data_IF_035921169907
#
_entry.id   IF_035921169907
#
_cell.length_a   1.000
_cell.length_b   1.000
_cell.length_c   1.000
_cell.angle_alpha   90.00
_cell.angle_beta   90.00
_cell.angle_gamma   90.00
#
_symmetry.space_group_name_H-M   'P 1'
#
loop_
_entity.id
_entity.type
_entity.pdbx_description
1 polymer ?
#
# COMPACT_ATOMS: atom_id res chain seq x y z
N UNK A 1 32.43 16.61 -5.94
CA UNK A 1 31.48 15.26 -6.30
C UNK A 1 30.94 15.05 -7.85
N UNK A 2 30.71 14.53 -8.41
CA UNK A 2 30.48 14.05 -9.63
C UNK A 2 29.12 13.44 -9.35
N UNK A 3 27.93 13.62 -10.02
CA UNK A 3 26.33 13.11 -9.71
C UNK A 3 25.83 13.06 -11.05
N UNK A 4 25.39 11.80 -11.42
CA UNK A 4 24.29 11.47 -12.34
C UNK A 4 23.20 12.67 -12.31
N UNK A 5 23.18 13.51 -13.12
CA UNK A 5 21.49 14.06 -12.62
C UNK A 5 20.54 13.65 -14.03
N UNK A 6 19.67 12.95 -13.10
CA UNK A 6 18.53 11.99 -13.92
C UNK A 6 17.08 13.51 -14.24
N UNK A 7 16.94 14.40 -13.67
CA UNK A 7 15.98 15.36 -13.77
C UNK A 7 16.60 16.73 -12.99
N UNK A 8 15.69 17.14 -14.64
CA UNK A 8 15.58 19.09 -13.85
C UNK A 8 15.37 18.99 -12.48
N UNK A 9 15.99 19.82 -11.83
CA UNK A 9 15.89 20.31 -10.39
C UNK A 9 15.23 21.50 -10.02
N UNK A 10 13.34 21.49 -10.28
CA UNK A 10 13.46 23.06 -10.15
C UNK A 10 13.05 23.48 -8.47
N UNK A 11 12.60 24.44 -8.68
CA UNK A 11 11.90 25.16 -7.54
C UNK A 11 13.49 25.57 -6.76
N UNK A 12 13.26 26.32 -5.38
CA UNK A 12 14.22 26.77 -4.95
C UNK A 12 14.76 25.62 -4.09
N UNK A 13 16.19 24.90 -4.02
CA UNK A 13 17.01 24.45 -3.04
C UNK A 13 17.06 24.37 -2.05
N UNK A 14 16.14 23.82 -0.97
CA UNK A 14 16.01 23.97 0.68
C UNK A 14 17.27 23.22 1.41
N UNK A 15 17.16 21.79 0.69
CA UNK A 15 18.15 20.96 1.41
C UNK A 15 18.83 20.06 0.49
N UNK A 16 20.02 19.16 1.18
CA UNK A 16 20.27 18.17 0.15
C UNK A 16 20.98 16.95 1.21
N UNK A 17 20.50 15.58 1.05
CA UNK A 17 20.45 14.52 1.80
C UNK A 17 21.94 13.74 0.21
N UNK A 18 22.63 13.54 1.18
CA UNK A 18 23.16 12.15 0.64
C UNK A 18 23.12 10.74 1.08
N UNK A 19 23.00 9.61 0.82
CA UNK A 19 22.63 8.84 1.69
C UNK A 19 23.04 7.56 0.78
N UNK A 20 23.83 6.26 1.60
CA UNK A 20 24.13 5.14 0.82
C UNK A 20 23.83 3.87 1.60
N UNK A 21 22.80 3.36 0.35
CA UNK A 21 22.46 1.92 0.33
C UNK A 21 22.81 0.81 -0.65
N UNK A 22 23.20 -0.05 -0.02
CA UNK A 22 23.70 -1.84 -1.19
C UNK A 22 24.88 -1.12 -2.06
N UNK A 23 25.64 -0.49 -1.40
CA UNK A 23 26.94 -0.24 -2.21
C UNK A 23 27.17 1.31 -2.99
N UNK A 24 25.46 1.97 -3.59
CA UNK A 24 25.16 2.76 -4.40
C UNK A 24 25.32 4.32 -3.62
N UNK A 25 25.69 5.02 -4.19
CA UNK A 25 25.31 6.32 -3.55
C UNK A 25 23.89 7.07 -4.04
N UNK A 26 22.93 7.75 -3.41
CA UNK A 26 21.86 8.58 -4.18
C UNK A 26 22.16 9.69 -3.13
N UNK A 27 21.75 11.02 -3.93
CA UNK A 27 21.36 12.26 -3.45
C UNK A 27 20.05 12.66 -3.55
N UNK A 28 19.04 13.24 -2.25
CA UNK A 28 17.83 13.31 -2.35
C UNK A 28 17.73 15.19 -2.27
N UNK A 29 17.11 15.98 -2.97
CA UNK A 29 17.48 17.43 -3.25
C UNK A 29 15.55 17.58 -2.80
N UNK A 30 15.74 18.36 -1.70
CA UNK A 30 14.31 18.99 -1.42
C UNK A 30 14.59 20.18 -1.72
N UNK A 31 13.28 20.63 -2.60
CA UNK A 31 12.95 21.79 -3.41
C UNK A 31 11.38 22.50 -2.99
N UNK A 32 11.00 23.92 -3.04
CA UNK A 32 10.31 24.85 -2.59
C UNK A 32 9.95 25.20 -4.02
N UNK A 33 8.66 25.13 -4.18
CA UNK A 33 8.03 26.06 -6.07
C UNK A 33 7.06 26.03 -5.12
N UNK A 34 6.36 27.62 -5.68
CA UNK A 34 4.78 27.81 -5.37
C UNK A 34 4.24 27.09 -6.93
N UNK A 35 2.95 26.70 -6.63
CA UNK A 35 2.01 25.59 -7.67
C UNK A 35 0.62 26.15 -7.97
N UNK A 36 0.04 26.55 -8.87
CA UNK A 36 -1.52 26.79 -8.61
C UNK A 36 -2.10 25.62 -8.28
N UNK A 37 -3.48 25.61 -7.10
CA UNK A 37 -3.94 24.57 -7.06
C UNK A 37 -4.28 23.47 -8.54
N UNK A 38 -3.80 22.16 -8.70
CA UNK A 38 -4.77 21.68 -9.71
C UNK A 38 -5.81 21.11 -9.32
N UNK A 39 -6.22 21.17 -10.88
CA UNK A 39 -7.96 20.73 -11.12
C UNK A 39 -7.88 19.27 -11.63
N UNK A 40 -8.25 18.15 -10.86
CA UNK A 40 -8.15 16.83 -11.42
C UNK A 40 -9.05 16.96 -12.97
N UNK A 41 -8.39 16.00 -13.93
CA UNK A 41 -8.89 16.20 -15.33
C UNK A 41 -10.10 15.10 -15.59
N UNK A 42 -10.27 14.48 -14.60
CA UNK A 42 -11.37 13.48 -14.46
C UNK A 42 -12.16 13.64 -13.56
N UNK A 43 -13.56 13.20 -13.51
CA UNK A 43 -14.44 13.60 -12.23
C UNK A 43 -15.37 12.68 -11.95
N UNK A 44 -14.62 11.45 -12.23
CA UNK A 44 -14.40 10.26 -11.89
C UNK A 44 -14.67 9.34 -10.45
N UNK A 45 -14.97 8.89 -9.82
CA UNK A 45 -15.03 8.46 -8.21
C UNK A 45 -14.77 6.56 -8.76
N UNK A 46 -14.04 6.26 -7.70
CA UNK A 46 -13.37 4.95 -7.23
C UNK A 46 -13.34 4.45 -6.08
N UNK A 47 -13.78 3.34 -5.91
CA UNK A 47 -13.79 2.29 -4.67
C UNK A 47 -12.90 1.64 -5.09
N UNK A 48 -11.65 1.32 -3.89
CA UNK A 48 -10.29 0.03 -3.88
C UNK A 48 -10.07 -0.45 -2.93
N UNK A 49 -10.61 -2.03 -2.84
CA UNK A 49 -10.13 -3.04 -1.93
C UNK A 49 -9.17 -3.56 -1.88
N UNK A 50 -8.40 -3.49 -0.93
CA UNK A 50 -6.88 -4.08 -1.09
C UNK A 50 -6.86 -5.60 -0.54
N UNK A 51 -6.53 -6.22 -1.19
CA UNK A 51 -6.59 -7.70 -0.79
C UNK A 51 -5.09 -8.42 -0.94
N UNK A 52 -4.84 -9.76 -0.58
CA UNK A 52 -3.51 -10.53 -0.52
C UNK A 52 -3.25 -11.41 -1.89
N UNK A 53 -4.72 -11.61 -2.32
CA UNK A 53 -4.98 -12.47 -3.87
C UNK A 53 -4.97 -11.82 -4.90
N UNK A 54 -5.40 -10.65 -4.89
CA UNK A 54 -5.45 -9.30 -5.52
C UNK A 54 -5.01 -8.12 -5.14
N UNK A 55 -4.05 -7.67 -5.34
CA UNK A 55 -3.22 -6.37 -4.88
C UNK A 55 -4.28 -5.49 -4.12
N UNK A 56 -5.14 -5.11 -5.59
CA UNK A 56 -6.22 -4.28 -5.60
C UNK A 56 -7.38 -4.64 -6.32
N UNK A 57 -8.73 -4.35 -5.78
CA UNK A 57 -10.09 -4.71 -6.85
C UNK A 57 -10.51 -3.27 -6.89
N UNK A 58 -10.92 -2.53 -8.12
CA UNK A 58 -11.66 -1.28 -7.90
C UNK A 58 -13.33 -1.68 -8.37
N UNK A 59 -14.05 -0.74 -7.93
CA UNK A 59 -15.51 -0.80 -7.93
C UNK A 59 -15.81 -0.67 -9.57
N UNK A 60 -15.06 -0.87 -10.25
CA UNK A 60 -15.62 -0.75 -11.79
C UNK A 60 -14.88 -1.90 -12.05
N UNK A 61 -14.37 -2.74 -11.29
CA UNK A 61 -14.06 -4.61 -11.70
C UNK A 61 -12.70 -4.52 -12.21
N UNK A 62 -12.16 -3.30 -12.44
CA UNK A 62 -10.68 -3.47 -12.72
C UNK A 62 -9.98 -4.18 -11.77
N UNK A 63 -8.76 -4.86 -11.66
CA UNK A 63 -8.05 -5.71 -10.78
C UNK A 63 -6.57 -5.87 -11.53
N UNK A 64 -6.08 -5.28 -9.95
CA UNK A 64 -4.69 -5.17 -10.20
C UNK A 64 -4.34 -6.44 -9.26
N UNK A 65 -3.28 -7.36 -9.61
CA UNK A 65 -2.60 -8.62 -9.62
C UNK A 65 -1.25 -8.29 -8.29
N UNK A 66 -1.09 -8.83 -7.56
CA UNK A 66 0.09 -8.70 -6.43
C UNK A 66 1.33 -9.33 -7.52
N UNK A 67 2.60 -8.59 -7.22
CA UNK A 67 3.70 -9.02 -7.73
C UNK A 67 4.17 -9.97 -6.90
N UNK A 68 4.30 -10.28 -5.78
CA UNK A 68 4.78 -11.05 -4.40
C UNK A 68 6.35 -11.39 -4.70
N UNK A 69 6.66 -10.23 -4.52
CA UNK A 69 8.08 -9.86 -4.75
C UNK A 69 8.96 -10.50 -3.79
N UNK A 70 8.62 -10.63 -2.72
CA UNK A 70 9.47 -11.44 -1.59
C UNK A 70 9.26 -13.09 -1.50
N UNK A 71 7.84 -13.44 -1.58
CA UNK A 71 7.21 -14.98 -2.18
C UNK A 71 8.27 -15.39 -3.30
N UNK A 72 8.37 -15.02 -4.26
CA UNK A 72 9.24 -15.20 -5.36
C UNK A 72 10.95 -15.84 -4.77
N UNK A 73 11.01 -14.52 -4.42
CA UNK A 73 12.76 -14.61 -3.88
C UNK A 73 12.85 -15.40 -2.53
N UNK A 74 11.89 -16.10 -1.80
CA UNK A 74 11.65 -16.35 -0.51
C UNK A 74 13.20 -17.49 -0.47
N UNK A 75 13.07 -18.24 -1.38
CA UNK A 75 13.91 -19.31 -1.42
C UNK A 75 15.50 -19.45 -1.69
N UNK A 76 15.58 -18.27 -2.66
CA UNK A 76 16.92 -17.79 -2.70
C UNK A 76 17.53 -16.68 -1.43
N UNK A 77 16.76 -15.93 -0.97
CA UNK A 77 16.90 -15.53 0.46
C UNK A 77 17.30 -16.62 1.52
N UNK A 78 16.39 -17.71 2.04
CA UNK A 78 17.29 -18.59 2.59
C UNK A 78 18.18 -19.60 2.42
N UNK A 79 18.25 -19.74 0.51
CA UNK A 79 19.87 -19.95 0.68
C UNK A 79 20.86 -19.51 0.61
N UNK A 80 21.25 -18.11 0.75
CA UNK A 80 21.58 -17.16 0.93
C UNK A 80 22.23 -17.17 2.68
N UNK A 81 20.81 -16.44 3.25
CA UNK A 81 21.12 -16.87 4.73
C UNK A 81 21.75 -17.89 5.66
N UNK A 82 21.25 -19.38 5.10
CA UNK A 82 22.31 -20.09 5.66
C UNK A 82 23.57 -20.47 5.35
N UNK A 83 24.10 -19.45 3.60
CA UNK A 83 25.30 -19.80 3.40
C UNK A 83 26.16 -18.94 3.98
N UNK A 84 25.32 -17.63 4.57
CA UNK A 84 26.50 -16.87 5.56
C UNK A 84 26.31 -17.20 7.16
N UNK A 85 25.22 -17.95 7.32
CA UNK A 85 25.06 -18.49 8.50
C UNK A 85 26.52 -19.05 9.19
N UNK A 86 26.88 -20.24 7.95
CA UNK A 86 28.09 -21.00 7.75
C UNK A 86 30.01 -20.41 7.48
N UNK A 87 29.77 -19.06 7.48
CA UNK A 87 31.03 -18.01 7.75
C UNK A 87 31.16 -17.75 8.61
N UNK A 88 32.45 -17.22 9.11
CA UNK A 88 33.41 -16.91 10.34
C UNK A 88 32.59 -15.37 10.05
N UNK A 89 32.02 -15.09 11.20
CA UNK A 89 31.25 -13.31 11.06
C UNK A 89 32.50 -12.25 11.33
N UNK A 90 32.03 -11.51 10.46
CA UNK A 90 33.04 -10.67 9.99
C UNK A 90 34.42 -10.45 9.04
N UNK A 91 34.40 -11.85 8.71
CA UNK A 91 35.33 -11.84 7.41
C UNK A 91 35.43 -11.57 6.81
N UNK A 92 35.86 -11.42 5.50
CA UNK A 92 35.73 -10.41 4.30
C UNK A 92 34.72 -11.75 3.61
N UNK A 93 34.94 -13.09 3.56
CA UNK A 93 33.88 -13.87 2.58
C UNK A 93 32.24 -13.91 3.07
N UNK A 94 32.53 -13.42 4.79
CA UNK A 94 31.15 -13.38 5.38
C UNK A 94 30.76 -11.66 5.00
N UNK A 95 31.71 -10.53 5.23
CA UNK A 95 31.10 -9.53 4.41
C UNK A 95 30.63 -9.28 2.69
N UNK A 96 31.05 -10.25 2.22
CA UNK A 96 30.87 -10.19 0.88
C UNK A 96 29.10 -10.94 0.21
N UNK A 97 29.13 -12.28 1.36
CA UNK A 97 27.44 -12.80 1.28
C UNK A 97 26.50 -12.07 1.91
N UNK A 98 27.01 -11.13 2.90
CA UNK A 98 26.18 -9.95 3.54
C UNK A 98 25.85 -9.41 2.51
N UNK A 99 26.57 -8.65 1.75
CA UNK A 99 26.25 -7.28 0.34
C UNK A 99 25.13 -8.35 -0.34
N UNK A 100 25.53 -9.50 -0.70
CA UNK A 100 24.67 -10.31 -1.68
C UNK A 100 23.35 -10.77 -1.02
N UNK A 101 22.91 -10.39 0.20
CA UNK A 101 21.32 -10.37 1.13
C UNK A 101 20.94 -8.95 1.07
N UNK A 102 21.62 -8.21 1.33
CA UNK A 102 21.22 -6.64 1.26
C UNK A 102 20.64 -6.40 -0.32
N UNK A 103 21.63 -6.71 -1.05
CA UNK A 103 21.39 -6.30 -2.18
C UNK A 103 19.77 -6.75 -3.29
N UNK A 104 19.76 -8.57 -2.31
CA UNK A 104 18.49 -9.17 -2.80
C UNK A 104 17.33 -8.44 -2.10
N UNK A 105 17.36 -8.23 -1.08
CA UNK A 105 16.57 -7.38 -0.49
C UNK A 105 16.32 -6.29 -1.00
N UNK A 106 17.15 -4.77 -1.47
CA UNK A 106 16.93 -3.88 -2.22
C UNK A 106 16.33 -4.37 -3.41
N UNK A 107 16.38 -5.39 -4.01
CA UNK A 107 16.03 -5.29 -5.38
C UNK A 107 14.58 -5.69 -5.08
N UNK A 108 14.05 -7.01 -4.49
CA UNK A 108 12.89 -6.83 -3.53
C UNK A 108 11.77 -5.92 -3.69
N UNK A 109 12.83 -4.73 -2.73
CA UNK A 109 11.55 -3.64 -2.42
C UNK A 109 11.64 -2.67 -3.59
N UNK A 110 12.42 -2.19 -4.58
CA UNK A 110 12.61 -1.51 -5.77
C UNK A 110 11.42 -2.78 -6.64
N UNK A 111 11.66 -3.71 -7.22
CA UNK A 111 10.15 -4.68 -7.45
C UNK A 111 8.98 -4.42 -7.26
N UNK A 112 9.10 -4.42 -5.80
CA UNK A 112 7.45 -3.54 -5.02
C UNK A 112 7.15 -2.36 -5.65
N UNK A 113 7.76 -1.25 -4.80
CA UNK A 113 8.14 0.09 -5.52
C UNK A 113 7.58 0.53 -6.19
N UNK A 114 7.84 -0.15 -7.58
CA UNK A 114 7.85 0.00 -9.00
C UNK A 114 6.66 -0.03 -9.22
N UNK A 115 6.30 -1.30 -9.28
CA UNK A 115 4.79 -2.00 -9.26
C UNK A 115 3.85 -0.82 -8.85
N UNK A 116 4.29 -0.52 -7.42
CA UNK A 116 2.87 0.56 -6.82
C UNK A 116 3.20 1.60 -7.57
N UNK A 117 3.93 2.25 -7.51
CA UNK A 117 4.09 3.38 -8.45
C UNK A 117 3.30 3.31 -9.57
N UNK A 118 3.79 2.30 -10.32
CA UNK A 118 2.84 1.84 -11.91
C UNK A 118 1.29 1.58 -11.38
N UNK A 119 0.70 1.01 -10.56
CA UNK A 119 -0.54 1.09 -10.30
C UNK A 119 -1.55 2.15 -9.61
N UNK A 120 -0.72 2.60 -8.69
CA UNK A 120 -0.90 4.21 -8.60
C UNK A 120 -1.17 5.49 -8.84
N UNK A 121 -0.19 5.43 -10.07
CA UNK A 121 -0.10 6.38 -11.59
C UNK A 121 -1.66 5.95 -12.00
N UNK A 122 -1.79 4.68 -12.51
CA UNK A 122 -2.97 4.80 -13.16
C UNK A 122 -4.06 5.14 -12.34
N UNK A 123 -4.26 4.62 -11.44
CA UNK A 123 -5.45 4.71 -10.76
C UNK A 123 -5.89 5.78 -10.09
N UNK A 124 -4.38 7.06 -9.94
CA UNK A 124 -4.51 8.64 -10.04
C UNK A 124 -4.92 9.08 -11.07
N UNK A 125 -4.33 9.04 -12.54
CA UNK A 125 -4.82 9.76 -13.36
C UNK A 125 -6.16 9.57 -14.24
N UNK A 126 -6.94 8.27 -13.75
CA UNK A 126 -8.19 8.21 -14.21
C UNK A 126 -9.20 8.75 -13.62
N UNK A 127 -9.16 8.84 -11.77
CA UNK A 127 -10.40 8.84 -10.83
C UNK A 127 -10.09 10.59 -10.02
N UNK A 128 -10.51 11.47 -9.86
CA UNK A 128 -10.60 12.40 -9.29
C UNK A 128 -10.45 11.64 -7.87
N UNK A 129 -11.10 11.04 -7.19
CA UNK A 129 -11.56 10.41 -5.81
C UNK A 129 -11.36 8.94 -5.78
N UNK A 130 -10.62 8.59 -4.91
CA UNK A 130 -10.80 7.42 -4.50
C UNK A 130 -10.59 7.32 -3.05
N UNK A 131 -11.23 6.09 -2.72
CA UNK A 131 -12.08 5.95 -1.54
C UNK A 131 -11.18 4.24 -1.61
N UNK A 132 -10.87 4.89 -0.14
CA UNK A 132 -9.94 3.44 0.38
C UNK A 132 -10.25 2.67 1.77
N UNK A 133 -10.27 2.23 2.11
CA UNK A 133 -10.20 1.17 3.55
C UNK A 133 -9.46 2.23 4.52
N UNK A 134 -9.67 2.34 5.95
CA UNK A 134 -8.90 2.79 6.68
C UNK A 134 -7.80 1.45 7.87
N UNK A 135 -6.97 0.43 6.81
CA UNK A 135 -6.40 -0.26 7.19
C UNK A 135 -5.43 0.07 7.79
N UNK A 136 -5.31 -0.58 8.97
CA UNK A 136 -4.09 -0.64 10.30
C UNK A 136 -3.25 -2.14 9.91
N UNK A 137 -2.61 -1.34 8.87
CA UNK A 137 -1.42 -2.55 8.76
C UNK A 137 -0.80 -3.15 10.07
N UNK A 138 -0.42 -2.43 10.19
CA UNK A 138 0.56 -2.89 11.68
C UNK A 138 -0.30 -3.41 12.48
N UNK A 139 -1.27 -3.06 13.37
CA UNK A 139 -2.35 -4.37 13.89
C UNK A 139 -2.44 -5.82 13.18
N UNK A 140 -2.78 -5.68 11.70
CA UNK A 140 -2.77 -6.93 10.97
C UNK A 140 -1.63 -7.41 10.86
N UNK A 141 -0.68 -6.99 11.13
CA UNK A 141 0.59 -8.07 11.19
C UNK A 141 1.23 -7.93 12.26
N UNK A 142 -0.07 -7.68 13.57
CA UNK A 142 0.96 -8.05 14.73
C UNK A 142 1.27 -9.96 14.75
N UNK A 143 2.17 -10.18 15.33
CA UNK A 143 3.07 -11.28 15.84
C UNK A 143 1.57 -12.37 16.70
N UNK A 144 1.42 -13.74 16.60
CA UNK A 144 0.55 -14.55 17.29
C UNK A 144 1.21 -15.25 18.25
N UNK A 145 2.96 -15.16 18.50
CA UNK A 145 3.57 -16.25 19.15
C UNK A 145 3.11 -16.30 20.71
N UNK A 146 2.21 -15.48 21.26
CA UNK A 146 1.74 -15.21 22.30
C UNK A 146 2.97 -14.70 23.66
N UNK A 147 3.00 -14.97 25.15
CA UNK A 147 4.12 -14.79 26.04
C UNK A 147 4.13 -16.57 26.13
N UNK A 148 5.48 -16.82 26.94
CA UNK A 148 6.07 -17.87 27.65
C UNK A 148 4.77 -18.25 28.69
N UNK A 149 4.26 -17.95 29.59
CA UNK A 149 2.66 -18.18 30.11
C UNK A 149 1.55 -18.58 29.54
N UNK A 150 1.33 -17.69 28.58
CA UNK A 150 0.35 -17.60 27.33
C UNK A 150 0.49 -17.99 25.54
N UNK A 151 1.05 -19.56 25.69
CA UNK A 151 2.27 -19.43 24.29
C UNK A 151 0.45 -19.09 22.78
N UNK A 152 1.13 -18.51 21.88
CA UNK A 152 -0.09 -18.45 20.84
C UNK A 152 -0.28 -19.25 20.14
N UNK A 153 -1.91 -19.54 19.12
CA UNK A 153 -2.39 -20.56 18.60
C UNK A 153 -1.98 -19.70 17.22
N UNK A 154 -1.56 -21.20 16.24
CA UNK A 154 -1.93 -20.84 14.73
C UNK A 154 -0.91 -19.79 14.13
N UNK A 155 0.77 -19.90 15.19
CA UNK A 155 1.70 -19.10 14.94
C UNK A 155 2.13 -18.95 13.31
N UNK A 156 2.20 -20.37 12.79
CA UNK A 156 3.01 -20.50 11.90
C UNK A 156 2.00 -19.67 10.66
N UNK A 157 1.09 -20.21 10.11
CA UNK A 157 -0.41 -19.77 9.79
C UNK A 157 -0.43 -18.15 9.80
N UNK A 158 -0.55 -17.81 10.96
CA UNK A 158 -0.29 -16.25 11.19
C UNK A 158 0.87 -15.29 10.58
N UNK A 159 1.82 -16.03 10.52
CA UNK A 159 3.58 -15.64 10.41
C UNK A 159 3.24 -15.71 9.17
N UNK A 160 2.54 -16.69 7.91
CA UNK A 160 2.50 -16.70 6.26
C UNK A 160 1.55 -15.74 6.03
N UNK A 161 0.40 -15.39 6.61
CA UNK A 161 -0.06 -14.63 6.43
C UNK A 161 0.54 -12.72 6.84
N UNK A 162 1.26 -12.97 8.21
CA UNK A 162 1.71 -11.67 7.77
C UNK A 162 2.36 -11.14 7.02
N UNK A 163 3.66 -12.16 6.50
CA UNK A 163 4.61 -11.97 5.46
C UNK A 163 3.53 -11.65 3.92
N UNK A 164 2.83 -12.07 3.80
CA UNK A 164 1.83 -12.06 2.43
C UNK A 164 1.05 -10.90 2.80
N UNK A 165 0.81 -10.45 3.63
CA UNK A 165 0.49 -8.86 3.83
C UNK A 165 1.51 -7.86 3.67
N UNK A 166 2.34 -8.00 4.36
CA UNK A 166 3.86 -6.92 3.75
C UNK A 166 4.33 -6.67 2.78
N UNK A 167 4.12 -8.39 1.89
CA UNK A 167 4.81 -8.16 0.33
C UNK A 167 3.54 -7.16 -0.04
N UNK A 168 2.62 -6.96 0.45
CA UNK A 168 1.38 -6.53 -0.78
C UNK A 168 2.38 -4.81 -0.83
N UNK A 169 2.53 -4.21 0.68
CA UNK A 169 2.53 -2.67 0.39
C UNK A 169 1.88 -1.86 0.78
N UNK A 170 0.85 -2.38 1.41
CA UNK A 170 -0.28 -1.30 1.47
C UNK A 170 -0.20 -0.11 1.78
N UNK A 171 0.96 0.19 2.72
CA UNK A 171 1.04 1.29 3.13
C UNK A 171 1.50 2.14 2.61
N UNK A 172 2.63 2.23 1.81
CA UNK A 172 3.21 2.74 0.47
C UNK A 172 2.43 2.76 -0.56
N UNK A 173 1.35 2.08 -0.78
CA UNK A 173 0.42 2.30 -1.63
C UNK A 173 -0.24 3.40 -1.79
N UNK A 174 -1.22 3.51 -0.06
CA UNK A 174 -1.97 4.31 0.33
C UNK A 174 -0.94 5.92 0.27
N UNK A 175 0.20 5.85 1.04
CA UNK A 175 1.05 7.07 0.56
C UNK A 175 1.10 7.78 -0.47
N UNK A 176 1.37 6.78 -1.69
CA UNK A 176 1.71 7.12 -3.21
C UNK A 176 0.28 7.52 -3.70
N UNK A 177 -1.04 6.90 -3.45
CA UNK A 177 -2.20 7.79 -3.82
C UNK A 177 -2.57 9.47 -3.29
N UNK A 178 -2.11 9.10 -1.86
CA UNK A 178 -2.33 10.52 -1.20
C UNK A 178 -1.63 11.54 -1.91
N UNK A 179 -0.32 11.57 -2.00
CA UNK A 179 0.30 12.95 -2.56
C UNK A 179 0.19 12.44 -4.28
N UNK A 180 -0.33 11.58 -4.78
CA UNK A 180 -0.30 11.41 -6.56
C UNK A 180 -1.54 12.44 -6.41
N UNK A 181 -2.84 11.88 -5.65
CA UNK A 181 -4.20 12.92 -6.13
C UNK A 181 -3.92 14.47 -5.74
N UNK A 182 -3.18 14.75 -4.50
CA UNK A 182 -2.48 16.25 -4.32
C UNK A 182 -1.74 16.87 -5.15
N UNK A 183 -1.06 16.04 -6.20
CA UNK A 183 -0.38 16.44 -7.06
C UNK A 183 -1.37 17.29 -8.56
N UNK A 184 -2.77 15.84 -8.54
CA UNK A 184 -3.44 15.80 -9.52
C UNK A 184 -4.56 16.64 -9.34
N UNK A 185 -4.76 17.55 -7.91
CA UNK A 185 -6.23 17.84 -7.92
C UNK A 185 -7.39 17.27 -7.47
N UNK A 186 -7.26 15.98 -7.42
CA UNK A 186 -7.93 14.73 -6.68
C UNK A 186 -8.08 14.69 -5.12
N UNK A 187 -8.63 13.33 -4.55
CA UNK A 187 -8.53 13.68 -3.27
C UNK A 187 -8.82 11.67 -3.11
N UNK A 188 -7.93 11.75 -1.81
CA UNK A 188 -8.34 10.48 -1.18
C UNK A 188 -9.04 10.25 0.17
N UNK A 189 -10.18 9.55 0.02
CA UNK A 189 -10.75 9.09 1.34
C UNK A 189 -10.85 7.90 1.16
N UNK A 190 -10.44 7.95 3.22
CA UNK A 190 -10.61 6.67 3.72
C UNK A 190 -11.72 6.37 4.99
N UNK A 191 -12.27 5.14 4.37
CA UNK A 191 -13.36 4.88 5.43
C UNK A 191 -13.34 3.69 6.01
N UNK A 192 -14.48 3.05 7.09
CA UNK A 192 -13.85 2.51 8.06
C UNK A 192 -14.12 0.76 7.15
N UNK A 193 -13.20 0.14 7.51
CA UNK A 193 -13.32 -1.40 6.87
C UNK A 193 -14.73 -1.92 7.59
N UNK A 194 -15.50 -2.12 8.18
CA UNK A 194 -16.17 -2.44 9.05
C UNK A 194 -17.40 -2.92 8.05
N UNK A 195 -17.69 -4.48 8.06
CA UNK A 195 -18.62 -5.20 6.96
C UNK A 195 -18.92 -4.86 5.29
N UNK A 196 -17.31 -4.26 4.66
CA UNK A 196 -17.62 -3.47 3.58
C UNK A 196 -17.40 -5.59 2.66
N UNK A 197 -17.16 -6.17 3.68
CA UNK A 197 -17.07 -7.72 2.38
C UNK A 197 -18.35 -8.46 3.06
N UNK A 198 -19.28 -8.22 3.82
CA UNK A 198 -20.93 -8.73 3.92
C UNK A 198 -21.80 -8.25 3.53
N UNK A 199 -21.44 -6.75 3.19
CA UNK A 199 -22.99 -6.22 2.93
C UNK A 199 -22.92 -6.27 1.57
N UNK A 200 -24.17 -6.31 0.98
CA UNK A 200 -25.09 -6.75 -0.35
C UNK A 200 -25.17 -5.09 -0.58
N UNK A 201 -24.77 -5.13 -1.94
CA UNK A 201 -24.68 -3.36 -2.48
C UNK A 201 -25.77 -3.33 -2.97
N UNK A 202 -26.32 -4.10 -3.62
CA UNK A 202 -27.88 -4.41 -4.05
C UNK A 202 -28.74 -3.57 -2.92
N UNK A 203 -28.54 -4.32 -1.79
CA UNK A 203 -30.33 -4.15 -0.70
C UNK A 203 -29.84 -3.67 0.69
N UNK A 204 -28.28 -4.05 0.84
CA UNK A 204 -27.74 -3.63 1.78
C UNK A 204 -27.61 -4.44 2.87
N UNK A 205 -28.56 -5.53 2.50
CA UNK A 205 -28.29 -6.79 3.57
C UNK A 205 -26.73 -7.14 4.34
N UNK A 206 -26.70 -7.30 4.96
CA UNK A 206 -25.78 -7.36 5.66
C UNK A 206 -25.02 -9.16 6.79
N UNK A 207 -24.56 -9.85 6.01
CA UNK A 207 -24.31 -11.23 6.62
C UNK A 207 -23.35 -12.08 6.22
N UNK A 208 -22.45 -12.98 7.12
CA UNK A 208 -21.09 -13.52 6.66
C UNK A 208 -21.37 -14.17 5.54
N UNK A 209 -23.05 -15.16 6.04
CA UNK A 209 -23.46 -16.35 4.66
C UNK A 209 -23.52 -15.22 3.38
N UNK A 210 -23.54 -14.04 3.47
CA UNK A 210 -23.47 -13.50 1.87
C UNK A 210 -21.74 -13.80 1.06
N UNK A 211 -21.00 -14.03 1.81
CA UNK A 211 -19.73 -14.27 1.26
C UNK A 211 -19.49 -15.90 1.06
N UNK A 212 -19.96 -16.93 -0.03
CA UNK A 212 -19.62 -17.85 -0.02
C UNK A 212 -18.31 -18.73 0.24
N UNK A 213 -17.12 -17.72 -0.60
CA UNK A 213 -15.74 -17.97 -0.70
C UNK A 213 -15.01 -16.50 -0.62
N UNK A 214 -13.83 -16.59 -0.94
CA UNK A 214 -12.94 -15.80 -1.20
C UNK A 214 -13.17 -14.86 -1.95
N UNK A 215 -14.03 -15.12 -3.19
CA UNK A 215 -13.97 -15.05 -4.66
C UNK A 215 -15.77 -14.76 -4.67
N UNK A 216 -16.30 -15.03 -4.28
CA UNK A 216 -17.84 -15.33 -4.58
C UNK A 216 -18.96 -14.78 -3.63
N UNK A 217 -19.51 -13.78 -3.58
CA UNK A 217 -20.59 -13.30 -2.86
C UNK A 217 -21.67 -13.95 -3.59
N UNK A 218 -23.06 -14.05 -2.85
CA UNK A 218 -24.49 -14.16 -2.84
C UNK A 218 -24.97 -13.38 -2.09
N UNK A 219 -25.66 -12.74 -2.05
CA UNK A 219 -27.10 -12.21 -0.87
C UNK A 219 -27.97 -13.11 -0.48
N UNK A 220 -28.25 -13.22 0.83
CA UNK A 220 -29.43 -14.58 1.05
C UNK A 220 -30.57 -14.12 1.10
N UNK A 221 -30.83 -12.29 1.16
CA UNK A 221 -31.81 -11.95 1.16
C UNK A 221 -32.38 -11.29 -0.87
N UNK A 222 -31.68 -11.11 -1.55
CA UNK A 222 -31.92 -10.56 -2.59
C UNK A 222 -31.61 -11.36 -3.80
N UNK A 223 -30.41 -12.45 -3.55
CA UNK A 223 -30.32 -13.31 -4.11
C UNK A 223 -29.08 -12.70 -5.08
N UNK A 224 -28.89 -11.75 -5.42
CA UNK A 224 -27.53 -10.48 -5.69
C UNK A 224 -26.51 -11.60 -5.75
N UNK A 225 -25.79 -11.61 -7.14
CA UNK A 225 -24.43 -12.80 -7.14
C UNK A 225 -23.62 -11.66 -8.02
N UNK A 226 -21.89 -11.30 -7.66
CA UNK A 226 -20.79 -11.12 -7.59
C UNK A 226 -19.55 -11.33 -7.06
N UNK A 227 -18.47 -11.06 -7.92
CA UNK A 227 -17.26 -11.39 -7.57
C UNK A 227 -17.15 -10.38 -6.15
N UNK A 228 -16.64 -11.16 -4.65
CA UNK A 228 -16.56 -10.85 -3.34
C UNK A 228 -15.98 -9.17 -3.46
N UNK A 229 -14.66 -9.33 -3.93
CA UNK A 229 -13.79 -8.30 -3.94
C UNK A 229 -14.45 -7.01 -4.86
N UNK A 230 -15.64 -7.43 -5.84
CA UNK A 230 -15.81 -6.27 -6.96
C UNK A 230 -16.73 -5.91 -5.61
N UNK A 231 -17.80 -6.47 -5.22
CA UNK A 231 -19.05 -6.37 -3.93
C UNK A 231 -18.02 -5.44 -2.96
N UNK A 232 -16.82 -6.27 -2.20
CA UNK A 232 -16.55 -4.55 -1.46
C UNK A 232 -15.97 -3.72 -1.57
N UNK A 233 -15.60 -3.46 -3.28
CA UNK A 233 -14.65 -2.17 -3.27
C UNK A 233 -15.78 -0.79 -3.75
N UNK A 234 -17.47 -2.09 -3.89
CA UNK A 234 -18.77 -0.86 -4.86
C UNK A 234 -19.00 -0.39 -3.49
N UNK A 235 -19.18 -1.41 -1.76
CA UNK A 235 -19.23 -1.03 -0.65
C UNK A 235 -18.55 0.30 -0.40
N UNK A 236 -17.67 0.20 -0.35
CA UNK A 236 -16.07 1.13 -0.06
C UNK A 236 -16.80 2.80 -0.96
N UNK A 237 -16.75 2.32 -1.84
CA UNK A 237 -17.17 3.93 -2.40
C UNK A 237 -19.02 3.62 -2.21
N UNK A 238 -20.00 3.06 -1.61
CA UNK A 238 -21.19 3.80 -0.94
C UNK A 238 -20.84 4.13 -0.08
N UNK A 239 -19.24 3.72 0.83
CA UNK A 239 -19.20 4.29 2.14
C UNK A 239 -18.97 5.73 1.62
N UNK A 240 -18.12 6.39 1.13
CA UNK A 240 -17.26 7.36 0.70
C UNK A 240 -18.49 8.53 0.00
N UNK A 241 -19.36 7.77 -0.83
CA UNK A 241 -19.97 8.63 -1.04
C UNK A 241 -21.11 9.64 0.08
N UNK A 242 -21.52 8.66 1.06
CA UNK A 242 -22.41 8.47 2.44
C UNK A 242 -21.32 9.72 3.27
N UNK A 243 -20.10 9.36 3.37
CA UNK A 243 -19.67 10.60 4.09
C UNK A 243 -19.59 11.90 3.32
N UNK A 244 -18.81 12.16 2.07
CA UNK A 244 -19.31 13.21 1.23
C UNK A 244 -20.94 13.93 1.68
N UNK A 245 -21.97 13.33 1.86
CA UNK A 245 -23.44 13.69 1.73
C UNK A 245 -23.81 14.36 2.93
N UNK A 246 -22.93 13.44 3.93
CA UNK A 246 -23.22 13.88 5.33
C UNK A 246 -22.41 15.36 5.63
N UNK A 247 -21.34 15.48 4.86
CA UNK A 247 -20.98 16.34 5.25
C UNK A 247 -19.57 16.68 5.87
N UNK A 248 -19.44 15.66 6.44
CA UNK A 248 -18.35 15.46 7.44
C UNK A 248 -16.49 15.61 7.01
N UNK A 249 -16.78 15.74 5.80
CA UNK A 249 -15.32 16.64 4.87
C UNK A 249 -15.03 17.79 5.46
N UNK A 250 -16.19 18.61 5.62
CA UNK A 250 -16.00 20.05 6.16
C UNK A 250 -15.43 20.01 7.80
N UNK A 251 -15.71 19.26 8.30
CA UNK A 251 -15.73 19.30 9.66
C UNK A 251 -14.65 18.82 10.10
N UNK A 252 -13.43 17.71 9.20
CA UNK A 252 -11.98 17.36 9.17
C UNK A 252 -11.54 18.34 8.91
N UNK A 253 -11.62 19.93 9.10
CA UNK A 253 -10.88 21.07 9.46
C UNK A 253 -9.83 20.55 9.94
N UNK A 254 -9.12 19.23 10.29
CA UNK A 254 -8.06 19.56 10.92
C UNK A 254 -7.02 19.78 9.36
N UNK A 255 -6.62 21.20 9.98
CA UNK A 255 -6.47 22.07 8.47
C UNK A 255 -4.96 21.27 7.98
N UNK A 256 -5.03 21.49 6.52
CA UNK A 256 -4.05 21.23 5.56
C UNK A 256 -3.08 21.75 6.17
N UNK A 257 -2.79 22.49 7.35
CA UNK A 257 -1.54 22.49 7.62
C UNK A 257 -0.77 21.35 8.03
N UNK A 258 -1.05 20.17 8.18
CA UNK A 258 -0.14 18.89 8.25
C UNK A 258 0.65 19.53 7.10
N UNK A 259 1.82 19.81 7.58
CA UNK A 259 3.41 20.52 6.57
C UNK A 259 3.44 18.93 5.71
N UNK A 260 3.53 19.41 4.38
CA UNK A 260 4.41 18.15 3.46
C UNK A 260 5.50 17.38 3.89
N UNK A 261 5.92 17.83 5.53
CA UNK A 261 7.07 18.07 5.92
C UNK A 261 7.01 16.20 6.29
N UNK A 262 6.36 15.92 7.23
CA UNK A 262 6.47 14.66 6.99
C UNK A 262 6.39 13.23 5.90
N UNK A 263 5.82 13.81 5.31
CA UNK A 263 5.11 13.14 3.71
C UNK A 263 6.80 12.65 2.98
N UNK A 264 7.83 13.85 3.45
CA UNK A 264 9.40 14.32 2.39
C UNK A 264 10.23 13.13 3.36
N UNK A 265 10.20 12.81 4.16
CA UNK A 265 11.18 12.57 5.52
C UNK A 265 10.66 10.91 5.21
N UNK A 266 10.06 10.58 4.41
CA UNK A 266 9.71 8.99 4.56
C UNK A 266 10.56 8.21 2.93
N UNK A 267 11.14 9.17 1.86
CA UNK A 267 11.66 8.69 1.00
C UNK A 267 13.34 8.76 1.54
N UNK A 268 13.88 8.90 2.59
CA UNK A 268 15.11 8.53 2.67
C UNK A 268 15.04 7.29 2.66
#
# INVERSE_FOLDING_TARGET
>A
MRYRNSRQVTGVVKNVTVSQSCGKWYISIQTESEVSTPVHPSASMVGLDAGVAKLATLSDGTVFEPVNSFQKNQKTLARLQRQLSRKVKFSNNWQKQKRKIQRLHSRIANIRRDYLHKVTTTVSKNHAMIVIEDLKVSNMSKSAAGTVSQPGRNVRAKSGLNRSILDQGWYEMRRQLAYKQLWRGGQVLAVPPAYTSQRCVCCGHTAKENRLSQSKFRCQVCGYTANADVNGARNILAAGHAVLACGEMVQSGRSLKQEPTEMIQATA
#
